data_IF_294298905218
#
_entry.id   IF_294298905218
#
_cell.length_a   1.000
_cell.length_b   1.000
_cell.length_c   1.000
_cell.angle_alpha   90.00
_cell.angle_beta   90.00
_cell.angle_gamma   90.00
#
_symmetry.space_group_name_H-M   'P 1'
#
loop_
_entity.id
_entity.type
_entity.pdbx_description
1 polymer ?
#
# COMPACT_ATOMS: atom_id res chain seq x y z
N UNK A 1 -11.79 -6.94 11.23
CA UNK A 1 -10.57 -8.23 11.96
C UNK A 1 -9.54 -7.56 10.84
N UNK A 2 -8.21 -8.06 11.56
CA UNK A 2 -6.52 -7.26 11.59
C UNK A 2 -6.43 -7.56 9.72
N UNK A 3 -6.82 -8.24 9.37
CA UNK A 3 -6.98 -8.87 7.74
C UNK A 3 -7.86 -7.90 7.03
N UNK A 4 -9.26 -7.08 7.22
CA UNK A 4 -9.51 -5.89 6.68
C UNK A 4 -8.88 -4.35 6.13
N UNK A 5 -8.49 -4.30 7.94
CA UNK A 5 -7.98 -3.19 7.92
C UNK A 5 -6.57 -3.78 6.79
N UNK A 6 -6.13 -4.13 6.97
CA UNK A 6 -4.47 -4.40 6.28
C UNK A 6 -5.07 -3.80 5.02
N UNK A 7 -5.72 -4.93 4.75
CA UNK A 7 -6.34 -5.06 3.19
C UNK A 7 -6.48 -3.15 2.94
N UNK A 8 -7.21 -2.33 3.60
CA UNK A 8 -7.84 -1.16 2.86
C UNK A 8 -6.78 0.02 2.92
N UNK A 9 -5.57 -0.09 3.84
CA UNK A 9 -4.36 0.73 4.71
C UNK A 9 -3.78 0.02 3.29
N UNK A 10 -3.17 -1.24 2.82
CA UNK A 10 -2.84 -1.66 1.63
C UNK A 10 -3.02 -0.75 0.28
N UNK A 11 -4.76 -1.08 0.20
CA UNK A 11 -5.21 -0.02 -0.98
C UNK A 11 -4.48 1.19 -1.42
N UNK A 12 -4.81 1.69 -0.46
CA UNK A 12 -4.55 3.30 -0.28
C UNK A 12 -3.18 3.38 -0.82
N UNK A 13 -1.65 2.54 0.71
CA UNK A 13 -0.73 3.22 0.35
C UNK A 13 -0.63 3.00 -1.42
N UNK A 14 -1.04 2.02 -2.07
CA UNK A 14 -0.16 1.01 -2.77
C UNK A 14 -0.82 1.68 -4.07
N UNK A 15 -2.18 2.63 -3.93
CA UNK A 15 -2.48 3.74 -4.98
C UNK A 15 -1.98 4.80 -5.14
N UNK A 16 -1.37 5.88 -4.21
CA UNK A 16 -0.94 6.82 -4.01
C UNK A 16 0.89 6.63 -4.39
N UNK A 17 1.32 5.88 -3.72
CA UNK A 17 2.68 5.52 -3.84
C UNK A 17 3.27 5.53 -5.24
N UNK A 18 2.33 5.37 -6.13
CA UNK A 18 2.97 5.15 -7.37
C UNK A 18 3.14 6.51 -8.17
N UNK A 19 1.95 7.32 -7.59
CA UNK A 19 2.43 8.63 -8.29
C UNK A 19 3.74 9.42 -8.36
N UNK A 20 4.27 9.62 -7.56
CA UNK A 20 5.75 10.01 -7.12
C UNK A 20 6.23 9.00 -8.07
N UNK A 21 6.65 7.86 -7.90
CA UNK A 21 7.48 7.03 -8.86
C UNK A 21 7.70 6.84 -10.18
N UNK A 22 6.13 7.26 -10.46
CA UNK A 22 5.80 7.53 -12.31
C UNK A 22 6.52 8.70 -12.61
N UNK A 23 6.32 9.56 -11.86
CA UNK A 23 5.74 11.07 -12.34
C UNK A 23 7.30 11.83 -12.15
N UNK A 24 7.77 11.52 -11.03
CA UNK A 24 9.30 11.79 -10.55
C UNK A 24 10.01 10.83 -10.54
N UNK A 25 10.48 9.58 -11.00
CA UNK A 25 11.38 8.57 -11.11
C UNK A 25 12.18 9.17 -12.01
N UNK A 26 13.68 8.01 -12.41
CA UNK A 26 14.24 8.57 -13.27
C UNK A 26 13.94 8.32 -14.98
N UNK A 27 13.04 7.63 -15.26
CA UNK A 27 12.41 6.96 -16.50
C UNK A 27 10.76 7.68 -17.01
N UNK A 28 10.56 9.04 -16.03
CA UNK A 28 9.24 10.01 -16.57
C UNK A 28 9.18 10.12 -17.82
N UNK A 29 10.71 10.50 -18.46
CA UNK A 29 10.58 10.87 -19.85
C UNK A 29 10.63 9.88 -20.71
N UNK A 30 10.10 8.64 -20.56
CA UNK A 30 10.00 8.28 -21.20
C UNK A 30 8.57 6.71 -21.65
N UNK A 31 8.62 6.00 -22.47
CA UNK A 31 7.84 5.06 -22.96
C UNK A 31 6.70 4.30 -21.53
N UNK A 32 7.96 3.85 -20.70
CA UNK A 32 8.13 2.91 -19.53
C UNK A 32 7.98 3.36 -18.32
N UNK A 33 7.58 5.07 -18.58
CA UNK A 33 7.76 5.58 -17.04
C UNK A 33 6.61 5.19 -15.74
N UNK A 34 5.64 4.52 -16.60
CA UNK A 34 4.50 3.95 -15.46
C UNK A 34 4.94 2.64 -14.98
N UNK A 35 5.09 1.64 -16.15
CA UNK A 35 5.88 0.67 -15.70
C UNK A 35 7.10 0.25 -14.95
N UNK A 36 7.99 1.75 -14.85
CA UNK A 36 9.02 1.79 -13.79
C UNK A 36 8.22 2.26 -12.83
N UNK A 37 7.25 3.07 -12.64
CA UNK A 37 6.39 3.10 -11.18
C UNK A 37 5.65 2.40 -10.45
N UNK A 38 5.23 1.46 -11.44
CA UNK A 38 4.43 0.01 -10.81
C UNK A 38 5.35 -0.89 -10.26
N UNK A 39 6.63 -1.02 -10.88
CA UNK A 39 7.41 -1.41 -10.31
C UNK A 39 8.52 -1.65 -9.11
N UNK A 40 8.48 0.04 -8.75
CA UNK A 40 9.11 0.66 -7.57
C UNK A 40 8.26 0.60 -6.90
N UNK A 41 6.77 0.60 -6.84
CA UNK A 41 5.85 0.75 -5.87
C UNK A 41 5.92 -0.70 -5.22
N UNK A 42 5.55 -1.58 -5.73
CA UNK A 42 5.79 -2.94 -5.67
C UNK A 42 6.80 -3.20 -4.71
N UNK A 43 8.41 -2.93 -5.29
CA UNK A 43 9.09 -3.24 -4.58
C UNK A 43 9.13 -2.44 -3.08
N UNK A 44 8.65 -1.03 -2.99
CA UNK A 44 8.30 -0.82 -1.63
C UNK A 44 7.14 -1.11 -0.98
N UNK A 45 6.83 -1.32 -1.53
CA UNK A 45 5.33 -2.32 -0.80
C UNK A 45 6.07 -3.91 -0.11
N UNK A 46 7.05 -4.33 -0.57
CA UNK A 46 7.35 -5.55 0.00
C UNK A 46 8.38 -5.09 1.15
N UNK A 47 9.06 -4.07 0.78
CA UNK A 47 9.73 -3.36 1.98
C UNK A 47 8.81 -3.56 3.03
N UNK A 48 8.31 -2.53 3.09
CA UNK A 48 7.05 -2.49 3.99
C UNK A 48 6.42 -3.41 4.82
N UNK A 49 5.97 -4.63 4.13
CA UNK A 49 5.60 -5.84 4.59
C UNK A 49 6.31 -6.41 5.15
N UNK A 50 7.89 -6.78 4.85
CA UNK A 50 8.97 -7.25 5.53
C UNK A 50 8.99 -6.63 7.06
N UNK A 51 8.81 -4.85 6.54
CA UNK A 51 8.89 -4.17 8.08
C UNK A 51 8.02 -4.50 8.98
N UNK A 52 6.74 -4.35 8.63
CA UNK A 52 6.04 -4.89 9.57
C UNK A 52 5.56 -6.70 9.87
N UNK A 53 6.23 -7.46 9.11
CA UNK A 53 6.65 -8.79 9.60
C UNK A 53 7.66 -8.70 10.66
N UNK A 54 9.02 -7.76 10.44
CA UNK A 54 9.92 -7.93 11.68
C UNK A 54 9.27 -7.44 12.96
N UNK A 55 8.72 -6.40 12.65
CA UNK A 55 7.85 -5.64 14.04
C UNK A 55 6.78 -6.51 14.34
N UNK A 56 6.08 -7.13 13.78
CA UNK A 56 4.99 -8.35 14.58
C UNK A 56 5.99 -9.49 15.47
N UNK A 57 7.09 -9.84 14.72
CA UNK A 57 7.86 -10.57 15.03
C UNK A 57 9.08 -9.84 16.83
N UNK A 58 8.96 -8.71 16.58
CA UNK A 58 9.83 -8.10 17.62
C UNK A 58 8.87 -7.89 19.07
N UNK A 59 7.97 -8.34 19.22
CA UNK A 59 7.14 -8.51 20.09
C UNK A 59 6.70 -7.00 20.85
N UNK A 60 5.76 -6.51 19.98
CA UNK A 60 5.76 -5.07 20.13
C UNK A 60 4.81 -4.76 21.49
N UNK A 61 4.98 -3.78 22.05
CA UNK A 61 4.60 -2.76 23.04
C UNK A 61 2.57 -2.90 22.54
N UNK A 62 1.65 -2.78 23.35
CA UNK A 62 0.24 -2.61 23.11
C UNK A 62 0.21 -1.20 22.60
N UNK A 63 -0.82 -1.58 21.77
CA UNK A 63 -1.50 -0.40 21.23
C UNK A 63 -1.95 0.91 22.06
N UNK A 64 -1.27 2.03 22.56
CA UNK A 64 -1.82 3.30 23.31
C UNK A 64 -3.17 3.56 23.09
N UNK A 65 -3.84 3.99 24.14
CA UNK A 65 -5.20 4.60 23.95
C UNK A 65 -4.79 5.88 24.03
N UNK A 66 -5.53 7.15 23.29
CA UNK A 66 -5.49 8.25 23.04
C UNK A 66 -6.83 8.83 23.53
N UNK A 67 -7.25 10.55 23.73
CA UNK A 67 -8.79 10.82 23.48
C UNK A 67 -9.07 10.95 22.32
N UNK A 68 -8.14 10.43 21.15
CA UNK A 68 -8.88 10.82 19.87
C UNK A 68 -9.29 9.15 19.26
N UNK A 69 -8.79 8.25 20.07
CA UNK A 69 -9.35 6.56 20.35
C UNK A 69 -8.77 5.78 21.16
N UNK A 70 -9.94 6.53 22.38
CA UNK A 70 -10.12 5.80 23.78
C UNK A 70 -9.89 3.96 23.50
N UNK A 71 -10.62 3.34 22.47
CA UNK A 71 -10.48 1.74 22.56
C UNK A 71 -9.45 1.46 21.82
N UNK A 72 -8.40 1.57 21.38
CA UNK A 72 -7.34 0.94 20.54
C UNK A 72 -7.95 -0.82 20.29
N UNK A 73 -7.84 -0.77 18.83
CA UNK A 73 -7.87 -2.38 18.32
C UNK A 73 -7.27 -3.39 18.82
N UNK A 74 -8.29 -4.55 19.27
CA UNK A 74 -7.50 -5.65 19.85
C UNK A 74 -6.75 -6.24 18.52
N UNK A 75 -6.81 -5.78 17.26
CA UNK A 75 -6.15 -6.49 16.40
C UNK A 75 -5.04 -6.10 16.07
N UNK A 76 -4.52 -5.38 16.81
CA UNK A 76 -2.64 -4.87 17.27
C UNK A 76 -1.98 -5.44 18.34
N UNK A 77 -2.78 -5.79 19.66
CA UNK A 77 -2.35 -7.00 20.09
C UNK A 77 -1.50 -8.33 20.59
N UNK A 78 -1.54 -8.75 19.60
CA UNK A 78 -1.39 -10.21 18.88
C UNK A 78 -0.63 -9.75 17.96
N UNK A 79 0.78 -10.88 17.69
CA UNK A 79 1.90 -11.06 16.65
C UNK A 79 0.79 -11.91 15.61
N UNK A 80 -0.36 -12.43 15.45
CA UNK A 80 -1.19 -12.69 14.94
C UNK A 80 -2.10 -11.68 14.14
N UNK A 81 -2.54 -10.64 15.06
CA UNK A 81 -2.53 -9.63 14.63
C UNK A 81 -2.40 -9.18 13.10
N UNK A 82 -1.11 -8.77 13.51
CA UNK A 82 0.02 -7.81 12.93
C UNK A 82 0.29 -8.77 11.74
N UNK A 83 0.76 -9.81 11.90
CA UNK A 83 0.59 -11.24 10.63
C UNK A 83 0.18 -10.70 9.82
N UNK A 84 -1.53 -11.10 10.16
CA UNK A 84 -2.86 -10.60 9.48
C UNK A 84 -2.67 -9.44 8.70
N UNK A 85 -2.47 -8.44 9.59
CA UNK A 85 -2.30 -7.11 8.67
C UNK A 85 -1.44 -6.79 7.68
N UNK A 86 -0.11 -7.43 7.78
CA UNK A 86 1.43 -7.52 6.98
C UNK A 86 0.67 -8.12 5.41
N UNK A 87 0.12 -9.84 5.62
CA UNK A 87 -0.36 -10.27 4.86
C UNK A 87 -1.20 -9.39 4.17
N UNK A 88 -2.49 -9.03 4.45
CA UNK A 88 -3.19 -7.95 3.51
C UNK A 88 -2.77 -7.17 3.47
N UNK A 89 -1.93 -5.75 3.61
CA UNK A 89 -1.50 -4.67 3.49
C UNK A 89 -0.46 -4.81 1.77
N UNK A 90 0.16 -5.92 1.95
CA UNK A 90 0.54 -6.76 0.87
C UNK A 90 -0.34 -6.92 -0.54
N UNK A 91 -1.29 -8.01 -0.09
CA UNK A 91 -2.04 -7.67 -0.85
C UNK A 91 -3.03 -6.78 -1.54
N UNK A 92 -3.58 -5.72 -0.64
CA UNK A 92 -4.09 -4.82 -0.93
C UNK A 92 -3.20 -3.50 -1.60
N UNK A 93 -1.98 -3.14 -1.39
CA UNK A 93 -1.13 -2.27 -1.99
C UNK A 93 -0.39 -2.91 -3.57
N UNK A 94 -0.34 -4.12 -3.58
CA UNK A 94 -0.38 -4.58 -5.13
C UNK A 94 -1.38 -4.08 -5.86
N UNK A 95 -2.85 -4.65 -5.29
CA UNK A 95 -3.70 -4.12 -5.78
C UNK A 95 -4.19 -2.59 -6.23
N UNK A 96 -3.95 -1.90 -5.48
CA UNK A 96 -4.03 -0.65 -5.63
C UNK A 96 -2.91 0.09 -6.51
N UNK A 97 -1.51 -0.62 -6.35
CA UNK A 97 -0.83 -0.24 -7.54
C UNK A 97 -1.01 0.01 -8.94
N UNK A 98 -1.40 -1.30 -8.93
CA UNK A 98 -1.79 -1.95 -10.51
C UNK A 98 -3.07 -1.33 -10.79
N UNK A 99 -3.93 -1.13 -10.36
CA UNK A 99 -4.95 0.21 -10.37
C UNK A 99 -4.75 1.44 -10.89
N UNK A 100 -4.07 2.24 -9.88
CA UNK A 100 -3.06 3.13 -10.29
C UNK A 100 -2.51 3.59 -11.40
N UNK A 101 -1.75 2.20 -11.72
CA UNK A 101 -1.34 1.65 -13.39
C UNK A 101 -1.99 1.51 -14.04
N UNK A 102 -3.02 0.84 -14.63
CA UNK A 102 -3.98 0.92 -15.77
C UNK A 102 -4.79 2.30 -16.06
N UNK A 103 -5.24 3.32 -14.39
CA UNK A 103 -5.65 4.05 -14.65
C UNK A 103 -4.81 5.47 -15.08
N UNK A 104 -3.37 5.38 -15.35
CA UNK A 104 -2.80 6.06 -15.76
C UNK A 104 -2.70 5.72 -17.39
N UNK A 105 -1.95 4.44 -17.77
CA UNK A 105 -1.43 3.78 -18.84
C UNK A 105 -2.89 4.15 -20.02
N UNK A 106 -4.14 4.13 -19.40
CA UNK A 106 -5.47 4.02 -19.91
C UNK A 106 -5.69 5.37 -20.22
N UNK A 107 -5.63 6.62 -19.14
CA UNK A 107 -5.78 7.59 -19.50
C UNK A 107 -6.51 8.29 -20.45
N UNK A 108 -5.70 8.41 -21.30
CA UNK A 108 -5.96 8.72 -22.73
C UNK A 108 -7.28 8.17 -23.11
N UNK A 109 -7.41 7.02 -23.05
CA UNK A 109 -8.36 5.85 -23.88
C UNK A 109 -9.72 6.56 -23.02
N UNK A 110 -9.40 6.47 -21.33
CA UNK A 110 -10.68 6.77 -20.66
C UNK A 110 -10.93 8.88 -21.02
N UNK A 111 -10.08 9.42 -21.35
CA UNK A 111 -10.46 10.54 -21.60
C UNK A 111 -11.53 10.57 -22.91
N UNK A 112 -11.21 9.46 -23.92
CA UNK A 112 -11.84 9.15 -25.15
C UNK A 112 -13.53 9.05 -24.85
N UNK A 113 -13.75 8.58 -23.67
CA UNK A 113 -15.07 8.16 -23.26
C UNK A 113 -15.86 9.91 -22.56
N UNK A 114 -14.83 10.82 -22.33
CA UNK A 114 -15.41 12.17 -21.52
C UNK A 114 -15.72 13.20 -22.57
N UNK A 115 -14.89 12.99 -23.63
CA UNK A 115 -14.98 13.97 -24.60
C UNK A 115 -13.24 14.75 -25.05
#
# INVERSE_FOLDING_TARGET
>A
TPFRRGLEVGMAHGYWIFGPFAKLGPLRNTVNADLAGLLSTIGLLVILTIALSLYANSNPPEPVASVTAPHPSDAFHTKEGWSNFGSAFLIGGIGGAVTAYFLTANFGLIQGFFG
#
